data_IF_888476118642
#
_entry.id   IF_888476118642
#
_cell.length_a   1.000
_cell.length_b   1.000
_cell.length_c   1.000
_cell.angle_alpha   90.00
_cell.angle_beta   90.00
_cell.angle_gamma   90.00
#
_symmetry.space_group_name_H-M   'P 1'
#
loop_
_entity.id
_entity.type
_entity.pdbx_description
1 polymer ?
#
# COMPACT_ATOMS: atom_id res chain seq x y z
N UNK A 1 -11.83 7.28 -3.44
CA UNK A 1 -13.36 6.94 -4.31
C UNK A 1 -14.43 5.99 -3.25
N UNK A 2 -14.19 5.15 -2.52
CA UNK A 2 -15.87 5.10 -1.68
C UNK A 2 -15.13 4.76 -0.08
N UNK A 3 -13.58 5.37 -0.07
CA UNK A 3 -13.30 5.12 1.63
C UNK A 3 -13.27 3.78 1.99
N UNK A 4 -13.19 2.63 1.25
CA UNK A 4 -12.92 1.57 1.50
C UNK A 4 -11.16 0.39 1.11
N UNK A 5 -10.83 0.98 0.70
CA UNK A 5 -8.89 1.09 0.41
C UNK A 5 -8.35 2.09 1.76
N UNK A 6 -8.68 3.28 1.62
CA UNK A 6 -8.50 4.08 2.75
C UNK A 6 -8.60 3.29 4.32
N UNK A 7 -9.65 2.57 4.77
CA UNK A 7 -10.19 2.09 5.86
C UNK A 7 -9.17 0.85 6.12
N UNK A 8 -8.49 0.36 4.83
CA UNK A 8 -7.68 -0.52 5.34
C UNK A 8 -6.17 0.39 5.78
N UNK A 9 -6.06 1.32 4.55
CA UNK A 9 -4.74 1.72 5.27
C UNK A 9 -4.70 2.15 6.57
N UNK A 10 -5.64 2.75 7.11
CA UNK A 10 -5.83 2.67 8.29
C UNK A 10 -5.41 1.86 9.22
N UNK A 11 -5.82 0.53 9.09
CA UNK A 11 -6.11 -0.58 10.06
C UNK A 11 -4.68 -1.01 9.80
N UNK A 12 -4.08 -0.69 8.40
CA UNK A 12 -2.75 -1.29 8.70
C UNK A 12 -1.74 -0.28 9.71
N UNK A 13 -2.28 0.78 9.95
CA UNK A 13 -1.17 1.83 10.22
C UNK A 13 -1.51 1.59 11.62
N UNK A 14 -2.48 1.03 12.29
CA UNK A 14 -2.94 0.74 13.70
C UNK A 14 -2.32 -0.36 13.94
N UNK A 15 -2.49 -1.73 13.17
CA UNK A 15 -2.05 -2.79 13.44
C UNK A 15 0.16 -2.64 13.39
N UNK A 16 0.31 -1.31 12.47
CA UNK A 16 1.95 -1.90 12.82
C UNK A 16 2.08 -0.76 14.44
N UNK A 17 1.17 -0.34 14.94
CA UNK A 17 1.46 0.65 15.74
C UNK A 17 1.26 -0.63 17.25
N UNK A 18 0.38 -1.44 16.94
CA UNK A 18 0.12 -2.72 18.03
C UNK A 18 1.41 -3.69 18.07
N UNK A 19 2.20 -4.06 16.37
CA UNK A 19 2.99 -5.21 16.37
C UNK A 19 4.76 -4.42 16.66
N UNK A 20 4.65 -3.53 16.35
CA UNK A 20 5.67 -2.57 16.53
C UNK A 20 5.85 -1.26 17.48
N UNK A 21 5.13 -0.89 18.57
CA UNK A 21 5.05 0.54 19.58
C UNK A 21 6.31 1.36 18.79
N UNK A 22 7.59 1.07 18.69
CA UNK A 22 8.77 2.07 17.86
C UNK A 22 8.72 2.25 16.53
N UNK A 23 7.68 1.56 15.77
CA UNK A 23 7.65 1.51 14.44
C UNK A 23 6.49 3.20 14.41
N UNK A 24 7.51 3.97 13.49
CA UNK A 24 6.97 5.28 12.95
C UNK A 24 6.31 5.18 11.62
N UNK A 25 5.27 5.52 11.70
CA UNK A 25 4.23 4.93 10.37
C UNK A 25 3.52 6.39 10.09
N UNK A 26 3.83 6.34 8.64
CA UNK A 26 2.93 7.90 8.02
C UNK A 26 1.61 7.43 7.20
N UNK A 27 0.60 7.84 7.09
CA UNK A 27 -0.57 7.43 6.01
C UNK A 27 -0.46 9.00 5.00
N UNK A 28 -0.47 8.50 3.66
CA UNK A 28 -0.16 9.43 2.93
C UNK A 28 -2.03 9.01 1.74
N UNK A 29 -2.64 10.06 1.41
CA UNK A 29 -3.23 9.83 0.02
C UNK A 29 -2.80 10.71 -0.56
N UNK A 30 -2.56 9.77 -2.00
CA UNK A 30 -1.99 10.14 -3.43
C UNK A 30 -2.53 10.81 -3.69
N UNK A 31 -3.45 10.73 -3.44
CA UNK A 31 -4.19 12.41 -4.75
C UNK A 31 -4.30 13.47 -3.49
N UNK A 32 -4.01 13.97 -2.53
CA UNK A 32 -4.08 15.22 -2.30
C UNK A 32 -3.07 15.66 -1.36
N UNK A 33 -2.04 14.34 -1.39
CA UNK A 33 -0.53 15.05 -0.52
C UNK A 33 0.35 15.13 -1.97
N UNK A 34 1.61 16.22 -1.27
CA UNK A 34 2.46 16.92 -1.74
C UNK A 34 3.41 15.32 -2.91
N UNK A 35 4.23 15.26 -3.23
CA UNK A 35 4.33 14.15 -4.14
C UNK A 35 6.02 14.13 -3.58
N UNK A 36 6.62 15.12 -3.34
CA UNK A 36 8.01 14.84 -2.75
C UNK A 36 8.57 15.14 -0.97
N UNK A 37 7.16 15.36 -0.53
CA UNK A 37 7.11 15.60 0.98
C UNK A 37 6.78 13.61 0.78
N UNK A 38 5.77 12.88 0.28
CA UNK A 38 5.65 11.00 -0.21
C UNK A 38 6.72 10.79 -0.34
N UNK A 39 7.64 11.04 -1.39
CA UNK A 39 9.13 10.54 -1.71
C UNK A 39 10.33 10.69 -0.76
N UNK A 40 10.24 11.75 0.30
CA UNK A 40 11.28 11.99 1.20
C UNK A 40 10.85 10.74 2.42
N UNK A 41 9.49 10.64 2.72
CA UNK A 41 9.56 9.64 3.63
C UNK A 41 9.53 8.32 3.17
N UNK A 42 8.96 8.12 1.61
CA UNK A 42 10.11 6.61 1.58
C UNK A 42 11.31 6.65 1.33
N UNK A 43 12.11 7.58 1.35
CA UNK A 43 12.85 7.53 1.16
C UNK A 43 13.75 6.94 3.16
N UNK A 44 12.83 7.82 3.52
CA UNK A 44 13.37 7.50 5.10
C UNK A 44 12.88 5.69 5.66
N UNK A 45 11.88 5.47 5.31
CA UNK A 45 11.08 3.81 5.30
C UNK A 45 11.99 3.12 4.69
N UNK A 46 12.06 2.27 5.85
CA UNK A 46 11.89 0.65 5.25
C UNK A 46 11.59 0.14 4.78
N UNK A 47 10.05 0.09 4.46
CA UNK A 47 9.20 -0.05 3.89
C UNK A 47 7.79 0.66 3.50
N UNK A 48 7.07 0.40 2.79
CA UNK A 48 6.02 0.43 2.03
C UNK A 48 5.02 -0.33 2.02
N UNK A 49 3.51 0.18 2.12
CA UNK A 49 3.11 -0.08 2.08
C UNK A 49 1.69 0.70 0.84
N UNK A 50 1.58 0.20 -0.10
CA UNK A 50 0.28 0.71 -0.92
C UNK A 50 -0.87 0.24 -1.69
N UNK A 51 -1.82 1.20 -1.34
CA UNK A 51 -3.15 0.66 -1.88
C UNK A 51 -3.67 1.68 -2.98
N UNK A 52 -4.86 0.58 -3.53
CA UNK A 52 -5.64 1.36 -4.91
C UNK A 52 -7.24 0.27 -4.81
N UNK A 53 -8.09 1.11 -4.81
CA UNK A 53 -8.83 0.67 -5.47
C UNK A 53 -8.87 -0.06 -6.85
N UNK A 54 -9.65 -1.04 -7.30
CA UNK A 54 -9.78 -1.41 -8.69
C UNK A 54 -10.68 -0.18 -9.38
N UNK A 55 -10.13 0.13 -10.61
CA UNK A 55 -11.13 1.24 -11.70
C UNK A 55 -10.80 0.86 -13.04
N UNK A 56 -11.90 0.35 -13.85
CA UNK A 56 -11.33 -0.02 -15.09
C UNK A 56 -10.14 -0.89 -15.35
N UNK A 57 -10.36 -1.98 -14.44
CA UNK A 57 -9.66 -2.63 -14.19
C UNK A 57 -7.63 -2.87 -14.28
N UNK A 58 -7.77 -1.36 -13.50
CA UNK A 58 -6.44 -0.91 -13.36
C UNK A 58 -6.65 -0.46 -12.18
N UNK A 59 -5.30 0.08 -11.15
CA UNK A 59 -5.49 1.19 -10.49
C UNK A 59 -5.83 2.66 -10.78
N UNK A 60 -5.71 3.36 -9.28
CA UNK A 60 -5.74 4.79 -9.73
C UNK A 60 -4.83 5.30 -10.38
N UNK A 61 -4.85 6.36 -10.89
CA UNK A 61 -4.19 7.21 -11.86
C UNK A 61 -2.97 8.12 -11.07
N UNK A 62 -3.90 8.98 -9.50
CA UNK A 62 -2.79 8.93 -8.37
C UNK A 62 -1.47 8.15 -8.02
N UNK A 63 -2.03 6.91 -7.63
CA UNK A 63 -0.94 5.91 -7.42
C UNK A 63 -0.74 5.21 -8.39
N UNK A 64 -0.92 5.36 -9.35
CA UNK A 64 0.01 4.58 -10.74
C UNK A 64 1.11 5.68 -11.01
N UNK A 65 0.95 7.15 -10.67
CA UNK A 65 1.75 8.31 -10.87
C UNK A 65 2.78 8.49 -9.88
N UNK A 66 2.89 8.27 -8.85
CA UNK A 66 3.41 7.80 -7.68
C UNK A 66 4.33 6.57 -7.87
N UNK A 67 3.99 5.46 -7.62
CA UNK A 67 4.93 4.88 -7.99
C UNK A 67 5.77 4.56 -9.46
N UNK A 68 5.51 5.42 -10.29
CA UNK A 68 6.01 5.68 -11.25
C UNK A 68 7.33 6.71 -11.00
N UNK A 69 7.05 7.62 -10.38
CA UNK A 69 7.80 8.26 -9.47
C UNK A 69 8.93 7.75 -8.44
N UNK A 70 7.98 6.83 -7.90
CA UNK A 70 9.29 5.70 -6.89
C UNK A 70 10.16 4.99 -7.79
N UNK A 71 9.78 4.56 -8.96
CA UNK A 71 10.77 3.79 -9.91
C UNK A 71 11.63 4.89 -10.31
N UNK A 72 11.44 6.07 -10.93
CA UNK A 72 12.59 6.97 -11.31
C UNK A 72 13.32 7.26 -10.16
N UNK A 73 13.46 7.24 -8.88
CA UNK A 73 13.99 7.98 -7.93
C UNK A 73 15.04 6.43 -7.52
N UNK A 74 14.33 5.13 -7.88
CA UNK A 74 15.26 3.90 -8.04
C UNK A 74 16.00 3.35 -6.62
N UNK A 75 14.46 3.26 -5.60
CA UNK A 75 14.80 3.13 -4.04
C UNK A 75 15.44 1.61 -4.32
N UNK A 76 16.13 1.37 -3.35
CA UNK A 76 16.81 -0.05 -2.64
C UNK A 76 16.26 -0.22 -1.57
N UNK A 77 16.71 -1.76 -1.37
CA UNK A 77 16.97 -2.44 0.08
C UNK A 77 15.08 -2.02 0.40
N UNK A 78 14.10 -1.50 -0.27
CA UNK A 78 13.28 -1.48 0.89
C UNK A 78 11.62 -2.70 0.19
N UNK A 79 11.04 -3.41 1.39
CA UNK A 79 9.69 -4.06 1.11
C UNK A 79 8.48 -3.12 0.98
N UNK A 80 7.79 -3.73 -0.10
CA UNK A 80 7.00 -3.35 -0.66
C UNK A 80 5.37 -4.62 -0.30
N UNK A 81 4.00 -4.20 0.29
CA UNK A 81 2.91 -5.01 0.46
C UNK A 81 2.09 -3.99 -0.21
N UNK A 82 1.23 -4.69 -1.35
CA UNK A 82 -0.05 -4.18 -1.86
C UNK A 82 -1.19 -4.62 -0.89
N UNK A 83 -2.38 -3.71 -1.42
CA UNK A 83 -3.42 -3.89 -0.78
C UNK A 83 -4.63 -2.95 -1.18
N UNK A 84 -5.73 -3.41 -1.32
CA UNK A 84 -6.73 -2.55 -2.26
C UNK A 84 -8.34 -3.15 -1.85
N UNK A 85 -9.38 -2.28 -2.44
CA UNK A 85 -10.98 -3.18 -2.46
C UNK A 85 -11.27 -2.60 -4.20
N UNK A 86 -11.90 -3.74 -4.28
CA UNK A 86 -12.17 -3.92 -6.01
C UNK A 86 -14.33 -4.46 -5.51
N UNK A 87 -15.09 -4.14 -6.70
CA UNK A 87 -16.03 -4.31 -6.95
C UNK A 87 -16.61 -5.35 -7.41
N UNK A 88 -16.37 -5.64 -9.05
CA UNK A 88 -16.50 -7.24 -9.84
C UNK A 88 -15.30 -7.48 -9.57
N UNK A 89 -14.04 -6.96 -10.56
CA UNK A 89 -12.69 -7.72 -10.21
C UNK A 89 -11.40 -7.04 -9.33
N UNK A 90 -10.67 -7.81 -9.45
CA UNK A 90 -9.71 -7.20 -8.51
C UNK A 90 -8.33 -6.94 -8.87
N UNK A 91 -8.05 -6.79 -10.21
CA UNK A 91 -7.04 -6.63 -10.68
C UNK A 91 -6.08 -5.56 -9.81
N UNK A 92 -6.31 -4.72 -9.23
CA UNK A 92 -5.40 -3.53 -8.83
C UNK A 92 -4.06 -4.23 -7.93
N UNK A 93 -4.38 -4.99 -6.96
CA UNK A 93 -3.78 -5.96 -6.15
C UNK A 93 -2.54 -6.65 -6.96
N UNK A 94 -3.05 -7.28 -7.79
CA UNK A 94 -1.57 -8.05 -8.99
C UNK A 94 -0.94 -6.82 -9.69
N UNK A 95 -1.67 -5.87 -10.30
CA UNK A 95 -1.26 -4.68 -10.53
C UNK A 95 -0.07 -4.08 -9.78
N UNK A 96 -0.19 -3.92 -8.51
CA UNK A 96 0.49 -3.26 -7.91
C UNK A 96 1.84 -4.03 -7.22
N UNK A 97 1.57 -5.18 -7.12
CA UNK A 97 2.70 -5.97 -6.75
C UNK A 97 3.48 -6.17 -8.30
N UNK A 98 3.49 -5.60 -9.30
CA UNK A 98 4.29 -6.22 -10.60
C UNK A 98 4.85 -4.49 -10.49
N UNK A 99 4.33 -3.47 -10.43
CA UNK A 99 4.29 -2.74 -10.75
C UNK A 99 5.85 -1.74 -9.54
N UNK A 100 5.50 -2.44 -7.95
CA UNK A 100 6.58 -1.66 -7.27
C UNK A 100 7.56 -3.08 -7.15
N UNK A 101 7.44 -4.12 -7.65
CA UNK A 101 8.65 -4.94 -8.01
C UNK A 101 9.23 -4.38 -9.30
N UNK A 102 9.17 -4.18 -10.22
CA UNK A 102 9.75 -3.50 -11.45
C UNK A 102 10.49 -1.89 -11.21
N UNK A 103 9.36 -1.24 -9.87
CA UNK A 103 10.40 -0.26 -9.04
C UNK A 103 11.33 -0.64 -8.34
N UNK A 104 11.52 -1.43 -8.12
CA UNK A 104 12.81 -2.52 -6.85
C UNK A 104 12.51 -2.60 -5.61
N UNK A 105 11.15 -3.22 -5.48
CA UNK A 105 10.91 -2.90 -3.66
C UNK A 105 11.11 -4.42 -3.75
N UNK A 106 11.02 -4.96 -2.56
CA UNK A 106 10.88 -6.53 -2.23
C UNK A 106 9.77 -6.52 -1.83
N UNK A 107 8.75 -7.04 -3.03
CA UNK A 107 7.19 -6.96 -2.98
C UNK A 107 6.94 -8.41 -1.87
N UNK A 108 6.11 -8.46 -0.65
CA UNK A 108 5.38 -9.41 0.09
C UNK A 108 4.23 -10.28 -0.77
N UNK A 109 4.62 -11.72 -0.39
CA UNK A 109 3.02 -12.47 -0.66
C UNK A 109 1.88 -12.04 -0.19
N UNK A 110 2.09 -11.18 0.75
CA UNK A 110 1.12 -10.74 1.78
C UNK A 110 0.13 -9.64 1.31
N UNK A 111 -1.09 -9.79 0.97
CA UNK A 111 -1.93 -8.44 0.37
C UNK A 111 -3.36 -8.86 0.82
N UNK A 112 -4.15 -7.39 1.41
CA UNK A 112 -5.12 -7.22 1.99
C UNK A 112 -6.47 -7.15 0.32
N UNK A 113 -6.56 -7.91 0.05
CA UNK A 113 -7.95 -7.59 -1.15
C UNK A 113 -9.39 -8.04 -1.00
N UNK A 114 -10.25 -6.42 -0.78
CA UNK A 114 -11.54 -6.73 0.02
C UNK A 114 -12.48 -6.58 -1.27
N UNK A 115 -13.36 -7.40 -1.12
CA UNK A 115 -15.07 -6.93 -2.32
C UNK A 115 -15.75 -5.98 -1.81
N UNK A 116 -15.51 -4.66 -2.24
CA UNK A 116 -16.76 -3.57 -1.94
C UNK A 116 -15.95 -2.98 -0.76
N UNK A 117 -16.88 -2.82 0.69
CA UNK A 117 -16.42 -2.22 2.09
C UNK A 117 -15.55 -3.23 2.91
N UNK A 118 -14.53 -3.22 3.30
CA UNK A 118 -13.92 -4.67 4.24
C UNK A 118 -14.57 -4.43 5.41
N UNK A 119 -14.50 -6.05 5.89
CA UNK A 119 -14.91 -6.61 7.05
C UNK A 119 -13.87 -6.59 8.19
N UNK A 120 -14.33 -7.24 9.05
CA UNK A 120 -13.71 -7.30 10.42
C UNK A 120 -12.39 -8.18 10.00
N UNK A 121 -12.81 -9.55 9.06
CA UNK A 121 -11.57 -10.61 8.73
C UNK A 121 -10.70 -9.83 7.64
N UNK A 122 -10.67 -9.48 7.05
CA UNK A 122 -10.37 -8.57 5.82
C UNK A 122 -9.60 -7.29 6.53
N UNK A 123 -9.86 -6.53 7.66
CA UNK A 123 -9.13 -5.97 8.09
C UNK A 123 -8.12 -6.89 9.31
N UNK A 124 -8.56 -7.61 9.99
CA UNK A 124 -7.57 -8.54 10.57
C UNK A 124 -6.75 -8.70 10.11
N UNK A 125 -6.53 -9.29 8.70
CA UNK A 125 -5.42 -9.75 7.41
C UNK A 125 -4.29 -8.08 7.52
N UNK A 126 -4.36 -7.45 8.18
CA UNK A 126 -3.42 -5.91 8.59
C UNK A 126 -2.11 -6.37 9.07
N UNK A 127 -2.54 -7.18 10.06
CA UNK A 127 -1.40 -7.81 11.26
C UNK A 127 -0.44 -8.67 10.73
N UNK A 128 -0.84 -9.61 9.85
CA UNK A 128 -0.48 -10.65 8.72
C UNK A 128 1.05 -9.88 7.84
N UNK A 129 -0.03 -8.78 7.43
CA UNK A 129 1.20 -7.86 5.90
C UNK A 129 1.84 -6.64 7.01
N UNK A 130 1.45 -6.58 7.82
CA UNK A 130 2.60 -5.73 9.08
C UNK A 130 3.93 -6.21 9.08
N UNK A 131 3.17 -7.75 9.71
CA UNK A 131 4.81 -8.46 10.18
C UNK A 131 5.44 -8.98 8.88
N UNK A 132 5.05 -8.99 7.94
CA UNK A 132 5.65 -9.59 6.61
C UNK A 132 6.60 -8.41 6.29
N UNK A 133 6.10 -7.09 6.21
CA UNK A 133 7.05 -5.51 6.13
C UNK A 133 7.92 -5.51 7.07
N UNK A 134 8.10 -5.64 8.60
CA UNK A 134 9.16 -5.83 9.29
C UNK A 134 10.06 -6.22 9.56
N UNK A 135 9.76 -7.50 8.79
CA UNK A 135 10.49 -8.96 8.27
C UNK A 135 11.10 -9.82 9.72
#
# INVERSE_FOLDING_TARGET
MWEGTAAIAHEIAEAAARVSPGTAVKVFNCSKADKNEMMTEVFRSRAVAVGSPTVGNDILTSVSSTIHFMKSLKFRSKRAAAFGCYGWSGESVKILKERLADAGFLVSDESIRSMWKPNDEELASAEPLVRALLG
#
